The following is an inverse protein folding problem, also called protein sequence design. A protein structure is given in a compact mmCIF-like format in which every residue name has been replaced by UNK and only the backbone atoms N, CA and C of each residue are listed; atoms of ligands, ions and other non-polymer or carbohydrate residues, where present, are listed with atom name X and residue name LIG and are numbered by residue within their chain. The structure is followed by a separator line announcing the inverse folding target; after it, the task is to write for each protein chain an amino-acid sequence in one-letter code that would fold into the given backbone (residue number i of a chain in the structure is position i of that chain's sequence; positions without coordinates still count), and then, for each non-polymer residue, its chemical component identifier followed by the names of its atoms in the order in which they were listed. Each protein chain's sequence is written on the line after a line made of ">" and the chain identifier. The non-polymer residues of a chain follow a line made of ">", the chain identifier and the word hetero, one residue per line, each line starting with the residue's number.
data_IF_389017667568
#
_entry.id   IF_389017667568
#
_cell.length_a   1.000
_cell.length_b   1.000
_cell.length_c   1.000
_cell.angle_alpha   90.00
_cell.angle_beta   90.00
_cell.angle_gamma   90.00
#
_symmetry.space_group_name_H-M   'P 1'
#
loop_
_entity.id
_entity.type
_entity.pdbx_description
1 polymer ?
#
# COMPACT_ATOMS: atom_id res chain seq x y z
N UNK A 1 -1.46 14.31 10.25
CA UNK A 1 -0.86 13.39 11.06
C UNK A 1 0.50 12.31 10.88
N UNK A 2 1.50 12.75 11.16
CA UNK A 2 2.58 11.64 10.88
C UNK A 2 2.31 10.47 11.52
N UNK A 3 2.81 9.59 10.72
CA UNK A 3 2.92 8.33 11.27
C UNK A 3 4.05 7.99 12.15
N UNK A 4 4.35 7.79 13.06
CA UNK A 4 4.85 7.14 14.14
C UNK A 4 5.25 5.95 14.35
N UNK A 5 6.74 5.73 14.85
CA UNK A 5 7.37 4.44 14.41
C UNK A 5 7.93 4.28 16.14
N UNK A 6 7.48 3.15 16.44
CA UNK A 6 8.80 2.42 17.49
C UNK A 6 9.48 1.18 17.06
N UNK A 7 10.61 0.83 17.69
CA UNK A 7 11.41 -0.14 17.52
C UNK A 7 11.11 -1.59 17.39
N UNK A 8 11.00 -2.47 16.45
CA UNK A 8 10.71 -3.93 16.25
C UNK A 8 11.50 -4.54 17.69
N UNK A 9 10.89 -5.11 18.88
CA UNK A 9 11.25 -5.87 19.84
C UNK A 9 12.12 -7.18 19.46
N UNK A 10 11.73 -8.20 18.09
CA UNK A 10 12.33 -8.87 17.65
C UNK A 10 12.80 -8.59 15.97
N UNK A 11 13.57 -8.17 16.02
CA UNK A 11 14.43 -7.93 14.38
C UNK A 11 14.98 -9.07 13.93
N UNK A 12 15.03 -10.30 15.06
CA UNK A 12 16.15 -11.25 14.44
C UNK A 12 14.98 -12.25 14.05
N UNK A 13 13.87 -12.37 13.92
CA UNK A 13 13.02 -13.21 13.08
C UNK A 13 11.57 -12.37 12.22
N UNK A 14 11.09 -13.27 11.50
CA UNK A 14 9.77 -13.20 11.00
C UNK A 14 8.89 -12.97 11.30
N UNK A 15 8.04 -12.09 11.49
CA UNK A 15 6.45 -12.65 12.29
C UNK A 15 5.28 -11.34 11.79
N UNK A 16 4.29 -12.00 11.68
CA UNK A 16 3.27 -10.74 10.72
C UNK A 16 2.48 -10.00 12.09
N UNK A 17 2.52 -8.79 11.77
CA UNK A 17 1.40 -7.86 12.15
C UNK A 17 0.17 -7.53 11.44
N UNK A 18 -1.09 -7.68 12.06
CA UNK A 18 -2.03 -7.12 11.23
C UNK A 18 -3.20 -6.09 12.19
N UNK A 19 -3.43 -5.24 11.19
CA UNK A 19 -4.12 -4.40 11.76
C UNK A 19 -5.41 -3.85 10.82
N UNK A 20 -6.56 -4.18 11.33
CA UNK A 20 -7.99 -3.64 10.71
C UNK A 20 -8.46 -3.16 11.32
N UNK A 21 -8.97 -1.88 10.41
CA UNK A 21 -9.51 -0.55 10.21
C UNK A 21 -11.05 -0.81 9.96
N UNK A 22 -11.88 -1.43 10.40
CA UNK A 22 -13.25 -1.65 9.64
C UNK A 22 -13.96 -0.03 9.53
N UNK A 23 -13.68 1.01 10.25
CA UNK A 23 -14.22 1.91 9.99
C UNK A 23 -13.60 3.34 9.06
N UNK A 24 -13.24 2.96 8.83
CA UNK A 24 -12.19 3.66 7.28
C UNK A 24 -13.20 4.49 6.38
N UNK A 25 -13.43 5.78 6.63
CA UNK A 25 -14.32 6.88 5.72
C UNK A 25 -13.59 7.61 4.88
N UNK A 26 -13.51 7.83 3.10
CA UNK A 26 -13.26 9.01 2.83
C UNK A 26 -14.59 9.24 1.58
N UNK A 27 -14.15 10.51 0.76
CA UNK A 27 -15.25 11.24 0.58
C UNK A 27 -14.99 10.50 -1.31
N UNK A 28 -16.18 10.37 -1.55
CA UNK A 28 -16.18 10.07 -3.00
C UNK A 28 -15.94 11.15 -3.92
N UNK A 29 -14.79 11.58 -4.72
CA UNK A 29 -14.43 12.50 -5.67
C UNK A 29 -15.46 13.08 -6.43
N UNK A 30 -16.28 11.68 -7.08
CA UNK A 30 -17.80 12.69 -8.34
C UNK A 30 -18.73 12.81 -7.30
N UNK A 31 -18.86 12.36 -6.60
CA UNK A 31 -20.47 12.95 -5.63
C UNK A 31 -20.29 13.46 -4.15
N UNK A 32 -19.00 13.57 -3.63
CA UNK A 32 -19.19 14.14 -2.36
C UNK A 32 -19.85 13.31 -1.33
N UNK A 33 -20.31 12.02 -1.55
CA UNK A 33 -20.60 11.30 -0.81
C UNK A 33 -19.69 10.48 0.50
N UNK A 34 -19.84 10.32 1.43
CA UNK A 34 -18.92 9.38 1.68
C UNK A 34 -18.74 7.94 1.89
N UNK A 35 -17.70 7.08 1.43
CA UNK A 35 -17.38 6.00 1.37
C UNK A 35 -16.60 5.35 2.52
N UNK A 36 -17.51 4.10 2.94
CA UNK A 36 -17.04 3.67 3.68
C UNK A 36 -15.95 1.66 3.48
N UNK A 37 -15.32 1.60 4.00
CA UNK A 37 -14.54 0.35 3.99
C UNK A 37 -13.82 0.20 5.44
N UNK A 38 -13.52 -1.12 4.83
CA UNK A 38 -12.33 -1.84 5.95
C UNK A 38 -10.83 -2.02 5.72
N UNK A 39 -10.21 -1.28 6.21
CA UNK A 39 -8.41 -1.38 5.47
C UNK A 39 -7.82 -2.42 6.52
N UNK A 40 -7.25 -2.94 6.03
CA UNK A 40 -6.74 -4.18 6.97
C UNK A 40 -5.03 -3.97 6.18
N UNK A 41 -3.78 -4.00 7.30
CA UNK A 41 -2.51 -3.83 7.00
C UNK A 41 -1.92 -5.13 7.36
N UNK A 42 -0.99 -5.59 6.28
CA UNK A 42 -0.73 -6.78 6.86
C UNK A 42 1.27 -6.74 6.89
N UNK A 43 1.94 -7.06 7.54
CA UNK A 43 3.52 -6.31 7.35
C UNK A 43 4.22 -7.30 8.36
N UNK A 44 5.46 -7.77 8.05
CA UNK A 44 6.79 -8.45 8.69
C UNK A 44 7.65 -7.23 8.87
N UNK A 45 7.62 -6.90 10.07
CA UNK A 45 8.09 -5.46 10.62
C UNK A 45 10.09 -5.82 10.15
N UNK A 46 10.87 -4.98 9.74
CA UNK A 46 12.27 -4.86 9.74
C UNK A 46 12.83 -4.29 11.13
N UNK A 47 13.02 -3.00 11.13
CA UNK A 47 13.80 -2.77 12.41
C UNK A 47 12.90 -1.98 13.38
N UNK A 48 11.78 -1.35 12.94
CA UNK A 48 10.25 -0.32 13.10
C UNK A 48 9.08 -1.08 12.82
N UNK A 49 8.22 -1.13 13.97
CA UNK A 49 6.84 -0.96 13.56
C UNK A 49 6.10 0.04 13.79
N UNK A 50 4.73 0.55 12.98
CA UNK A 50 4.26 1.52 13.36
C UNK A 50 3.37 1.98 14.49
N UNK A 51 3.16 3.05 15.49
CA UNK A 51 2.49 2.90 16.44
C UNK A 51 1.03 3.35 16.33
N UNK A 52 0.13 2.72 16.62
CA UNK A 52 -1.07 2.69 16.38
C UNK A 52 -1.72 3.74 16.52
N UNK A 53 -1.48 4.54 17.74
CA UNK A 53 -2.27 5.80 17.64
C UNK A 53 -1.98 6.93 16.59
N UNK A 54 -0.98 6.68 16.65
CA UNK A 54 -0.76 7.71 15.00
C UNK A 54 -1.29 7.01 13.71
N UNK A 55 -1.54 5.75 13.70
CA UNK A 55 -2.67 5.19 12.64
C UNK A 55 -3.83 5.66 12.45
N UNK A 56 -4.48 5.33 13.70
CA UNK A 56 -5.54 5.90 13.97
C UNK A 56 -5.70 7.14 13.49
N UNK A 57 -4.94 8.42 14.01
CA UNK A 57 -5.05 9.84 13.15
C UNK A 57 -5.45 9.46 11.74
N UNK A 58 -3.86 9.21 11.18
CA UNK A 58 -3.75 9.06 10.40
C UNK A 58 -4.80 8.45 8.95
N UNK A 59 -5.62 7.72 9.47
CA UNK A 59 -6.76 7.19 9.31
C UNK A 59 -7.48 8.31 8.97
N UNK A 60 -7.81 8.83 10.03
CA UNK A 60 -8.48 10.10 10.05
C UNK A 60 -9.05 10.96 9.38
N UNK A 61 -7.51 11.37 8.63
CA UNK A 61 -7.69 12.23 7.95
C UNK A 61 -7.74 11.83 6.55
N UNK A 62 -8.10 10.87 6.33
CA UNK A 62 -9.37 10.84 4.86
C UNK A 62 -10.57 10.98 5.23
N UNK A 63 -11.03 11.09 6.27
CA UNK A 63 -12.84 11.60 6.59
C UNK A 63 -13.44 12.36 5.81
N UNK A 64 -12.41 13.33 5.60
CA UNK A 64 -12.61 14.94 4.56
C UNK A 64 -12.24 14.73 3.05
N UNK A 65 -11.46 13.89 2.77
CA UNK A 65 -10.03 13.17 1.21
C UNK A 65 -11.25 12.79 0.64
N UNK A 66 -11.42 14.24 -0.47
CA UNK A 66 -12.07 13.31 -2.11
C UNK A 66 -11.13 12.32 -2.50
N UNK A 67 -11.28 10.94 -2.52
CA UNK A 67 -10.37 9.99 -3.14
C UNK A 67 -10.49 9.07 -3.86
N UNK A 68 -10.11 8.40 -4.83
CA UNK A 68 -10.90 6.89 -5.41
C UNK A 68 -10.38 6.08 -4.23
N UNK A 69 -10.75 4.58 -4.21
CA UNK A 69 -10.55 3.58 -3.67
C UNK A 69 -8.73 3.28 -3.73
N UNK A 70 -8.87 3.23 -5.21
CA UNK A 70 -7.66 2.83 -5.48
C UNK A 70 -6.16 3.94 -5.11
N UNK A 71 -6.65 5.01 -5.06
CA UNK A 71 -5.65 5.71 -4.58
C UNK A 71 -5.39 5.77 -3.53
N UNK A 72 -6.59 5.42 -2.41
CA UNK A 72 -6.44 5.38 -1.14
C UNK A 72 -6.08 4.24 -1.04
N UNK A 73 -5.89 3.18 -1.18
CA UNK A 73 -5.19 2.25 -0.90
C UNK A 73 -3.79 2.03 -0.89
N UNK A 74 -3.68 2.26 -2.59
CA UNK A 74 -2.27 2.65 -2.55
C UNK A 74 -1.71 3.78 -1.90
N UNK A 75 -2.15 4.71 -1.13
CA UNK A 75 -1.30 6.09 -0.59
C UNK A 75 -1.40 5.39 0.93
N UNK A 76 -1.81 4.31 1.02
CA UNK A 76 -1.71 4.25 2.71
C UNK A 76 -0.49 3.00 2.46
N UNK A 77 -0.76 1.88 1.18
CA UNK A 77 0.16 1.46 1.48
C UNK A 77 2.15 2.08 0.89
N UNK A 78 2.05 3.01 0.18
CA UNK A 78 3.29 4.19 0.39
C UNK A 78 3.54 4.89 1.37
N UNK A 79 2.41 5.42 1.90
CA UNK A 79 2.73 6.24 3.45
C UNK A 79 3.87 5.17 4.71
N UNK A 80 3.13 4.33 4.43
CA UNK A 80 3.42 2.84 5.55
C UNK A 80 4.82 2.64 5.07
N UNK A 81 5.14 2.50 4.07
CA UNK A 81 6.49 1.73 3.21
C UNK A 81 7.63 2.71 3.12
N UNK A 82 7.28 4.20 3.42
CA UNK A 82 8.34 5.12 3.95
C UNK A 82 8.39 5.30 5.64
N UNK A 83 7.42 4.87 6.37
CA UNK A 83 7.69 5.26 7.53
C UNK A 83 8.41 4.09 8.20
N UNK A 84 7.92 2.98 7.71
CA UNK A 84 8.83 1.36 8.99
C UNK A 84 9.42 0.68 7.84
N UNK A 85 9.63 1.06 6.70
CA UNK A 85 10.31 0.45 5.72
C UNK A 85 10.43 -1.43 6.10
N UNK A 86 9.26 -2.05 5.63
CA UNK A 86 8.94 -3.68 6.57
C UNK A 86 9.85 -4.31 5.29
N UNK A 87 9.78 -5.76 5.86
CA UNK A 87 10.23 -6.97 5.04
C UNK A 87 9.48 -6.80 3.94
N UNK A 88 8.21 -6.99 4.27
CA UNK A 88 6.82 -7.00 3.16
C UNK A 88 5.75 -6.42 3.82
N UNK A 89 5.03 -5.82 2.72
CA UNK A 89 3.24 -5.66 3.53
C UNK A 89 2.80 -5.29 2.47
N UNK A 90 1.04 -6.04 2.85
CA UNK A 90 -0.03 -5.86 1.87
C UNK A 90 -1.03 -5.07 2.88
N UNK A 91 -1.38 -4.31 1.71
CA UNK A 91 -2.48 -3.44 2.58
C UNK A 91 -4.12 -3.94 1.41
N UNK A 92 -5.15 -4.11 1.91
CA UNK A 92 -6.53 -4.83 1.55
C UNK A 92 -7.20 -3.60 1.88
N UNK A 93 -8.16 -3.15 0.87
CA UNK A 93 -8.93 -1.81 1.02
C UNK A 93 -10.33 -3.25 0.75
N UNK A 94 -11.30 -3.01 1.89
CA UNK A 94 -12.76 -3.90 1.51
C UNK A 94 -13.40 -2.70 1.31
N UNK A 95 -14.56 -2.09 0.45
CA UNK A 95 -15.09 -1.41 0.48
C UNK A 95 -16.78 -1.54 0.80
N UNK A 96 -17.11 -0.91 1.20
CA UNK A 96 -19.21 -1.27 1.29
C UNK A 96 -19.64 -1.38 0.02
N UNK A 97 -20.78 -2.17 -0.29
CA UNK A 97 -21.44 -1.85 -1.49
C UNK A 97 -22.11 -0.92 -1.59
N UNK A 98 -21.97 -0.29 -3.01
CA UNK A 98 -22.67 0.75 -4.14
C UNK A 98 -23.29 0.76 -4.66
N UNK A 99 -24.39 0.53 -5.26
CA UNK A 99 -25.29 0.55 -6.51
C UNK A 99 -25.61 -0.65 -6.79
N UNK A 100 -24.99 -1.76 -5.45
CA UNK A 100 -24.91 -2.88 -6.16
C UNK A 100 -23.40 -3.40 -6.50
N UNK A 101 -22.80 -2.51 -6.37
CA UNK A 101 -20.80 -3.09 -6.58
C UNK A 101 -20.70 -2.90 -4.90
N UNK A 102 -19.41 -4.06 -4.50
CA UNK A 102 -18.47 -3.40 -3.61
C UNK A 102 -17.11 -4.15 -4.61
N UNK A 103 -15.91 -3.71 -3.91
CA UNK A 103 -14.96 -3.76 -4.95
C UNK A 103 -13.64 -3.88 -3.92
N UNK A 104 -12.66 -4.68 -3.82
CA UNK A 104 -11.42 -4.61 -2.79
C UNK A 104 -10.28 -4.71 -4.00
N UNK A 105 -9.35 -4.04 -2.95
CA UNK A 105 -8.09 -3.33 -3.51
C UNK A 105 -7.12 -4.06 -2.95
N UNK A 106 -6.35 -4.39 -3.41
CA UNK A 106 -5.17 -5.16 -2.52
C UNK A 106 -3.74 -4.81 -3.47
N UNK A 107 -2.63 -3.89 -2.41
CA UNK A 107 -1.56 -3.80 -2.56
C UNK A 107 -0.35 -4.42 -2.19
N UNK A 108 1.00 -4.51 -2.32
CA UNK A 108 1.85 -5.27 -1.57
C UNK A 108 3.50 -5.35 -2.10
N UNK A 109 3.93 -4.83 -1.19
CA UNK A 109 5.35 -4.44 -1.36
C UNK A 109 6.50 -4.84 -0.92
N UNK A 110 7.50 -5.94 -1.64
CA UNK A 110 8.16 -6.37 -0.80
C UNK A 110 9.84 -6.42 -0.84
N UNK A 111 10.05 -6.16 -0.09
CA UNK A 111 11.28 -5.08 -0.37
C UNK A 111 12.65 -6.09 -1.08
N UNK A 112 13.09 -7.11 -0.94
CA UNK A 112 13.61 -7.98 -1.62
C UNK A 112 13.12 -7.86 -2.89
N UNK A 113 11.85 -8.44 -3.29
CA UNK A 113 11.62 -9.15 -4.68
C UNK A 113 11.79 -7.77 -5.74
N UNK A 114 10.89 -6.33 -4.74
CA UNK A 114 11.35 -5.34 -5.41
C UNK A 114 12.32 -4.94 -6.35
N UNK A 115 13.92 -5.62 -5.06
CA UNK A 115 15.17 -4.93 -5.46
C UNK A 115 15.47 -5.85 -6.62
N UNK A 116 15.09 -7.27 -6.60
CA UNK A 116 15.50 -8.24 -8.01
C UNK A 116 14.71 -7.49 -8.90
N UNK A 117 13.28 -7.73 -8.65
CA UNK A 117 12.73 -7.09 -10.09
C UNK A 117 13.33 -5.73 -10.91
N UNK A 118 14.06 -4.71 -9.96
CA UNK A 118 14.59 -3.45 -10.92
C UNK A 118 15.87 -3.78 -11.55
N UNK A 119 16.36 -5.04 -11.07
CA UNK A 119 17.58 -5.30 -11.39
C UNK A 119 17.68 -6.17 -12.47
N UNK A 120 16.46 -6.76 -12.70
CA UNK A 120 16.06 -7.92 -13.78
C UNK A 120 15.72 -6.92 -14.82
N UNK A 121 15.11 -6.12 -14.56
CA UNK A 121 14.12 -5.51 -15.39
C UNK A 121 14.97 -4.56 -16.27
N UNK A 122 16.17 -4.28 -15.62
CA UNK A 122 17.31 -3.05 -16.44
C UNK A 122 17.82 -4.18 -17.20
N UNK A 123 18.17 -5.07 -16.87
CA UNK A 123 18.88 -6.54 -17.62
C UNK A 123 18.29 -6.63 -18.92
N UNK A 124 16.98 -6.86 -18.88
CA UNK A 124 16.05 -6.72 -20.09
C UNK A 124 16.02 -5.90 -21.57
N UNK A 125 15.79 -5.27 -20.12
CA UNK A 125 15.47 -3.58 -21.33
C UNK A 125 16.96 -3.50 -21.91
N UNK A 126 17.90 -3.35 -21.17
CA UNK A 126 19.08 -3.30 -21.84
C UNK A 126 19.57 -4.09 -23.27
N UNK A 127 18.90 -5.70 -23.24
CA UNK A 127 18.83 -6.82 -24.20
C UNK A 127 17.65 -6.61 -25.01
N UNK A 128 16.31 -6.10 -24.56
CA UNK A 128 15.47 -6.16 -25.33
C UNK A 128 15.34 -4.92 -26.50
N UNK A 129 15.92 -4.40 -26.35
CA UNK A 129 15.51 -3.11 -27.07
C UNK A 129 16.43 -3.47 -28.74
N UNK A 130 16.42 -4.01 -28.45
CA UNK A 130 16.99 -4.20 -29.50
C UNK A 130 16.11 -4.41 -30.43
N UNK A 131 15.21 -5.07 -29.81
CA UNK A 131 14.73 -5.85 -30.71
C UNK A 131 13.83 -4.48 -31.50
N UNK A 132 14.17 -3.97 -31.36
CA UNK A 132 13.20 -3.96 -31.71
C UNK A 132 13.62 -3.17 -33.12
N UNK A 133 13.87 -2.97 -32.93
CA UNK A 133 14.75 -2.93 -33.75
C UNK A 133 14.45 -2.99 -34.93
N UNK A 134 14.23 -3.45 -34.59
CA UNK A 134 13.79 -3.89 -35.83
C UNK A 134 13.29 -3.74 -36.63
N UNK A 135 13.13 -3.34 -35.85
CA UNK A 135 12.78 -3.53 -37.08
C UNK A 135 12.59 -2.97 -37.46
N UNK A 136 12.17 -2.72 -37.37
CA UNK A 136 12.65 -2.55 -38.18
C UNK A 136 12.93 -2.32 -39.14
N UNK A 137 12.41 -1.89 -39.41
CA UNK A 137 12.67 -2.27 -40.57
C UNK A 137 12.64 -2.23 -41.22
N UNK A 138 11.81 -2.30 -41.14
CA UNK A 138 12.06 -2.44 -42.16
C UNK A 138 11.81 -2.49 -43.11
#
# INVERSE_FOLDING_TARGET
>A
MALEIFNNPRPDRDYTIVHTNPEFTSVCPMTGLPDFGTITVEYIPNQHCVELKSLKYYYLEYRNRGIFYEAATNQILDDLVEAIKPRWIRVTGAFTTRGGLHSTVVCEHNAEALGKTTGKNKATKGGGKSAKKKGEQR
#
